data_IF_164207932326
#
_entry.id   IF_164207932326
#
_cell.length_a   1.000
_cell.length_b   1.000
_cell.length_c   1.000
_cell.angle_alpha   90.00
_cell.angle_beta   90.00
_cell.angle_gamma   90.00
#
_symmetry.space_group_name_H-M   'P 1'
#
loop_
_entity.id
_entity.type
_entity.pdbx_description
1 polymer ?
#
# COMPACT_ATOMS: atom_id res chain seq x y z
N UNK A 1 7.63 13.87 3.21
CA UNK A 1 6.58 13.06 2.91
C UNK A 1 5.68 13.56 3.34
N UNK A 2 5.31 14.10 4.60
CA UNK A 2 4.28 14.69 4.99
C UNK A 2 2.98 15.53 3.60
N UNK A 3 1.86 15.20 3.68
CA UNK A 3 1.17 15.62 2.74
C UNK A 3 -0.39 14.68 2.90
N UNK A 4 -1.14 15.33 1.69
CA UNK A 4 -2.19 14.05 1.44
C UNK A 4 -1.72 13.30 -0.10
N UNK A 5 -2.16 12.35 -0.20
CA UNK A 5 -1.31 11.05 -1.10
C UNK A 5 -2.76 10.70 -0.87
N UNK A 6 -3.15 9.88 -2.64
CA UNK A 6 -3.81 9.77 -3.09
C UNK A 6 -3.68 8.18 -3.59
N UNK A 7 -4.03 6.88 -3.24
CA UNK A 7 -3.89 6.02 -3.83
C UNK A 7 -4.28 5.84 -5.36
N UNK A 8 -3.19 5.92 -6.17
CA UNK A 8 -3.46 5.88 -7.66
C UNK A 8 -3.34 3.90 -8.03
N UNK A 9 -2.45 3.22 -7.43
CA UNK A 9 -2.59 2.02 -7.96
C UNK A 9 -2.61 1.15 -6.62
N UNK A 10 -2.71 -0.07 -6.37
CA UNK A 10 -2.26 -1.04 -5.74
C UNK A 10 -2.40 -2.63 -5.95
N UNK A 11 -1.34 -3.60 -6.58
CA UNK A 11 -0.98 -4.50 -6.95
C UNK A 11 -0.35 -5.56 -5.98
N UNK A 12 -0.56 -6.94 -6.37
CA UNK A 12 -0.29 -7.92 -5.93
C UNK A 12 0.85 -8.73 -6.78
N UNK A 13 2.15 -8.66 -7.16
CA UNK A 13 3.03 -8.87 -7.98
C UNK A 13 3.57 -9.91 -7.47
N UNK A 14 3.85 -11.15 -8.10
CA UNK A 14 4.59 -12.66 -8.30
C UNK A 14 5.60 -12.39 -7.96
N UNK A 15 6.22 -12.67 -7.07
CA UNK A 15 7.32 -12.71 -6.67
C UNK A 15 8.81 -13.74 -7.49
N UNK A 16 8.24 -14.95 -8.23
CA UNK A 16 9.06 -15.48 -9.12
C UNK A 16 9.06 -14.41 -10.13
N UNK A 17 8.19 -14.10 -10.52
CA UNK A 17 8.49 -12.81 -12.03
C UNK A 17 7.16 -11.69 -12.11
N UNK A 18 7.73 -11.12 -11.81
CA UNK A 18 6.91 -9.55 -11.53
C UNK A 18 6.61 -9.11 -12.68
N UNK A 19 6.23 -9.65 -14.09
CA UNK A 19 5.74 -9.47 -15.26
C UNK A 19 4.33 -10.14 -14.86
N UNK A 20 3.76 -11.15 -13.89
CA UNK A 20 2.79 -11.37 -13.25
C UNK A 20 2.31 -10.73 -12.32
N UNK A 21 1.47 -9.76 -12.55
CA UNK A 21 0.12 -8.89 -11.51
C UNK A 21 -0.94 -8.83 -11.44
N UNK A 22 -1.66 -8.64 -10.64
CA UNK A 22 -3.18 -7.89 -10.65
C UNK A 22 -3.01 -6.54 -10.26
N UNK A 23 -4.38 -5.91 -10.53
CA UNK A 23 -4.75 -4.47 -9.50
C UNK A 23 -5.67 -5.01 -9.02
N UNK A 24 -5.62 -4.57 -7.76
CA UNK A 24 -6.06 -4.80 -6.63
C UNK A 24 -7.05 -3.69 -6.42
N UNK A 25 -6.74 -2.52 -7.00
CA UNK A 25 -7.41 -1.31 -6.23
C UNK A 25 -8.49 -1.10 -7.14
N UNK A 26 -8.14 -1.73 -8.93
CA UNK A 26 -9.59 -1.60 -9.47
C UNK A 26 -10.05 -3.00 -9.26
N UNK A 27 -9.70 -3.86 -9.11
CA UNK A 27 -10.67 -5.43 -8.78
C UNK A 27 -11.34 -5.08 -7.70
N UNK A 28 -11.16 -4.12 -6.89
CA UNK A 28 -12.19 -4.51 -5.69
C UNK A 28 -13.14 -2.94 -5.52
N UNK A 29 -12.53 -2.06 -6.55
CA UNK A 29 -13.11 -0.72 -6.85
C UNK A 29 -12.76 0.09 -5.56
N UNK A 30 -11.79 -0.31 -4.76
CA UNK A 30 -10.74 0.29 -3.72
C UNK A 30 -10.58 2.29 -3.96
N UNK A 31 -10.40 3.02 -3.19
CA UNK A 31 -10.16 4.32 -2.73
C UNK A 31 -9.41 4.66 -1.94
N UNK A 32 -8.38 5.03 -1.99
CA UNK A 32 -7.60 5.40 -0.25
C UNK A 32 -6.99 6.91 -0.52
N UNK A 33 -7.05 7.07 0.66
CA UNK A 33 -6.57 8.60 1.16
C UNK A 33 -5.31 8.50 2.23
N UNK A 34 -4.58 8.89 1.85
CA UNK A 34 -3.14 8.82 3.16
C UNK A 34 -3.10 9.87 3.05
N UNK A 35 -2.93 10.39 4.79
CA UNK A 35 -2.13 12.01 4.82
C UNK A 35 -1.59 11.76 5.88
N UNK A 36 -0.26 12.69 5.99
CA UNK A 36 1.26 11.97 6.74
C UNK A 36 1.41 13.59 7.28
N UNK A 37 1.63 13.33 8.31
CA UNK A 37 1.89 15.11 9.73
C UNK A 37 3.24 14.86 9.37
N UNK A 38 4.31 15.68 9.90
CA UNK A 38 5.22 16.21 10.03
C UNK A 38 5.74 15.61 10.87
N UNK A 39 4.99 15.12 12.09
CA UNK A 39 5.51 14.89 13.05
C UNK A 39 4.97 13.20 12.94
N UNK A 40 4.74 12.49 11.80
CA UNK A 40 4.95 11.10 11.78
C UNK A 40 3.68 10.20 11.47
N UNK A 41 2.58 11.28 12.59
CA UNK A 41 1.44 10.67 12.84
C UNK A 41 0.42 10.88 10.86
N UNK A 42 0.00 9.70 10.71
CA UNK A 42 -1.04 9.38 9.35
C UNK A 42 -2.32 9.23 9.80
N UNK A 43 -3.26 9.76 8.93
CA UNK A 43 -4.39 9.14 8.91
C UNK A 43 -4.83 8.34 7.24
N UNK A 44 -5.33 7.18 6.99
CA UNK A 44 -5.65 6.42 5.85
C UNK A 44 -6.52 6.68 6.20
N UNK A 45 -7.73 6.76 5.17
CA UNK A 45 -8.98 6.60 4.72
C UNK A 45 -9.46 5.65 3.44
N UNK A 46 -9.97 3.91 3.58
CA UNK A 46 -10.32 3.71 3.10
C UNK A 46 -12.00 3.94 2.58
N UNK A 47 -12.26 3.29 1.44
CA UNK A 47 -13.64 3.53 0.56
C UNK A 47 -13.42 2.69 -0.51
N UNK A 48 -14.77 1.60 -0.15
CA UNK A 48 -14.80 0.74 -1.58
C UNK A 48 -16.38 0.64 -1.53
N UNK A 49 -17.12 0.45 -2.60
CA UNK A 49 -18.90 0.64 -2.52
C UNK A 49 -19.15 -0.49 -2.16
N UNK A 50 -20.46 0.14 -1.29
CA UNK A 50 -21.53 -0.89 -0.59
C UNK A 50 -20.71 -0.79 0.70
N UNK A 51 -19.76 -0.78 1.17
CA UNK A 51 -19.22 -0.40 2.49
C UNK A 51 -19.01 0.90 3.38
N UNK A 52 -19.35 0.83 4.72
CA UNK A 52 -18.96 2.40 5.02
C UNK A 52 -17.46 2.29 4.68
N UNK A 53 -16.72 4.08 4.85
CA UNK A 53 -15.75 4.34 4.81
C UNK A 53 -15.11 4.18 6.40
N UNK A 54 -13.82 3.57 6.15
CA UNK A 54 -12.83 2.92 6.71
C UNK A 54 -11.54 3.76 7.29
N UNK A 55 -11.73 4.11 8.47
CA UNK A 55 -10.26 5.02 8.33
C UNK A 55 -9.54 4.97 9.70
N UNK A 56 -8.17 4.45 9.72
CA UNK A 56 -7.20 4.04 10.18
C UNK A 56 -6.07 5.42 10.44
N UNK A 57 -6.00 5.28 12.05
CA UNK A 57 -5.23 6.07 12.70
C UNK A 57 -3.37 4.90 12.42
N UNK A 58 -2.77 5.77 11.98
CA UNK A 58 -0.82 5.07 12.19
C UNK A 58 0.09 6.38 12.47
N UNK A 59 0.82 5.60 12.29
CA UNK A 59 2.60 6.32 12.32
C UNK A 59 3.40 5.75 11.77
N UNK A 60 3.80 6.68 10.70
CA UNK A 60 4.82 6.66 9.97
C UNK A 60 6.53 7.14 10.22
N UNK A 61 7.27 5.76 9.48
CA UNK A 61 8.63 6.41 10.41
C UNK A 61 9.36 5.65 9.21
N UNK A 62 10.84 6.62 8.99
CA UNK A 62 11.60 6.20 7.78
C UNK A 62 13.07 5.66 8.61
N UNK A 63 13.63 4.96 7.99
CA UNK A 63 14.84 4.64 8.13
C UNK A 63 15.73 4.24 7.25
N UNK A 64 16.53 5.12 6.18
CA UNK A 64 17.21 4.61 5.58
C UNK A 64 15.49 4.75 4.05
N UNK A 65 15.23 3.98 3.09
CA UNK A 65 15.15 3.60 1.89
C UNK A 65 13.63 2.55 2.83
N UNK A 66 13.38 2.24 3.93
CA UNK A 66 12.55 1.51 4.60
C UNK A 66 11.90 2.46 5.54
N UNK A 67 10.10 2.24 5.15
CA UNK A 67 9.09 2.83 5.97
C UNK A 67 8.37 1.89 6.92
N UNK A 68 8.19 1.98 7.85
CA UNK A 68 7.24 1.29 8.87
C UNK A 68 5.96 2.48 8.99
N UNK A 69 5.00 1.68 8.16
CA UNK A 69 3.63 2.31 9.11
C UNK A 69 2.80 1.33 10.49
N UNK A 70 2.35 1.92 10.84
CA UNK A 70 2.24 0.91 12.43
C UNK A 70 1.07 1.63 12.88
N UNK A 71 -0.42 0.81 12.55
CA UNK A 71 -1.48 1.06 13.29
C UNK A 71 -2.05 0.20 13.87
N UNK A 72 -2.01 0.87 15.07
CA UNK A 72 -2.42 0.10 16.70
C UNK A 72 -1.23 -0.96 17.00
N UNK A 73 -1.46 -2.09 17.52
CA UNK A 73 -0.27 -3.60 17.38
C UNK A 73 -0.28 -3.91 16.14
N UNK A 74 -0.41 -3.21 14.86
CA UNK A 74 -0.21 -4.24 13.45
C UNK A 74 0.71 -3.00 12.77
N UNK A 75 2.08 -3.38 12.29
CA UNK A 75 3.03 -2.90 12.00
C UNK A 75 3.11 -3.63 10.14
N UNK A 76 3.31 -2.40 9.41
CA UNK A 76 3.55 -2.72 7.78
C UNK A 76 5.25 -2.20 7.34
N UNK A 77 5.89 -2.85 6.77
CA UNK A 77 7.09 -2.41 6.33
C UNK A 77 7.13 -2.70 4.97
N UNK A 78 7.71 -1.65 4.25
CA UNK A 78 7.71 -1.22 2.72
C UNK A 78 9.29 -0.67 2.69
N UNK A 79 9.68 -0.94 1.53
CA UNK A 79 10.76 -0.02 0.59
C UNK A 79 10.47 1.06 0.31
N UNK A 80 10.40 2.15 0.40
CA UNK A 80 9.76 3.36 -0.53
C UNK A 80 10.79 4.26 -1.08
N UNK A 81 9.93 4.60 -2.29
CA UNK A 81 10.97 5.74 -3.19
C UNK A 81 9.94 6.61 -3.77
N UNK A 82 10.35 7.98 -3.73
CA UNK A 82 9.33 9.14 -4.24
C UNK A 82 10.27 9.65 -5.19
N UNK A 83 9.73 10.14 -6.14
CA UNK A 83 9.96 10.50 -7.18
C UNK A 83 8.65 11.78 -7.79
N UNK A 84 9.49 12.74 -7.79
CA UNK A 84 8.33 14.32 -7.75
C UNK A 84 7.24 14.27 -7.10
N UNK A 85 5.99 13.86 -7.27
CA UNK A 85 4.65 13.80 -6.98
C UNK A 85 4.04 12.27 -6.90
N UNK A 86 4.98 11.50 -7.21
CA UNK A 86 4.55 10.21 -6.66
C UNK A 86 5.48 9.74 -5.50
N UNK A 87 4.74 8.77 -4.45
CA UNK A 87 5.91 7.67 -3.32
C UNK A 87 5.24 6.21 -3.94
N UNK A 88 6.06 5.66 -4.00
CA UNK A 88 5.88 3.77 -4.24
C UNK A 88 6.64 3.21 -3.37
N UNK A 89 5.48 2.19 -2.67
CA UNK A 89 5.89 1.40 -1.66
C UNK A 89 5.66 0.15 -1.75
N UNK A 90 6.56 -0.98 -1.47
CA UNK A 90 7.37 -2.55 -1.96
C UNK A 90 6.88 -2.83 -0.46
N UNK A 91 5.89 -3.71 0.04
CA UNK A 91 6.02 -4.71 0.90
C UNK A 91 7.27 -5.06 1.16
N UNK A 92 8.42 -5.12 2.46
CA UNK A 92 9.51 -5.98 2.59
C UNK A 92 8.86 -7.75 3.18
N UNK A 93 7.61 -7.83 3.32
CA UNK A 93 7.54 -9.26 3.58
C UNK A 93 6.20 -9.51 2.60
N UNK A 94 6.45 -11.27 1.78
CA UNK A 94 5.88 -11.53 0.84
C UNK A 94 4.43 -11.99 1.65
N UNK A 95 3.62 -12.18 0.72
CA UNK A 95 2.50 -13.01 1.37
C UNK A 95 2.23 -13.85 0.36
N UNK A 96 1.24 -14.70 0.42
CA UNK A 96 0.95 -15.86 -0.39
C UNK A 96 -0.51 -15.31 -0.78
N UNK A 97 -0.55 -15.61 -2.45
CA UNK A 97 -2.12 -15.44 -2.76
C UNK A 97 -2.03 -16.27 -4.42
N UNK A 98 -2.86 -16.50 -4.49
CA UNK A 98 -3.74 -17.35 -5.66
C UNK A 98 -3.96 -16.42 -6.93
N UNK A 99 -2.89 -15.61 -7.66
CA UNK A 99 -3.17 -14.95 -8.85
C UNK A 99 -3.51 -14.80 -10.20
N UNK A 100 -3.66 -16.29 -10.42
CA UNK A 100 -3.57 -16.97 -11.47
C UNK A 100 -5.46 -17.49 -11.58
N UNK A 101 -5.20 -17.93 -10.41
CA UNK A 101 -6.79 -18.64 -10.05
C UNK A 101 -7.09 -20.15 -10.36
N UNK A 102 -5.80 -20.58 -10.22
CA UNK A 102 -5.33 -22.15 -10.33
C UNK A 102 -5.72 -22.90 -8.87
N UNK A 103 -5.56 -21.97 -8.26
CA UNK A 103 -6.30 -22.80 -7.07
C UNK A 103 -5.19 -23.00 -5.76
N UNK A 104 -3.67 -22.79 -6.87
CA UNK A 104 -2.68 -22.79 -5.75
C UNK A 104 -2.14 -21.24 -5.12
N UNK A 105 -1.87 -21.59 -4.29
CA UNK A 105 -0.86 -19.81 -3.24
C UNK A 105 0.43 -19.89 -3.91
N UNK A 106 0.93 -18.69 -4.29
CA UNK A 106 1.96 -18.07 -4.92
C UNK A 106 2.27 -17.28 -4.08
N UNK A 107 3.76 -16.95 -4.13
CA UNK A 107 4.48 -15.84 -2.95
C UNK A 107 4.29 -14.76 -3.54
N UNK A 108 3.84 -13.13 -2.94
CA UNK A 108 3.73 -12.01 -3.68
C UNK A 108 4.57 -11.09 -2.82
N UNK A 109 4.73 -9.80 -3.53
CA UNK A 109 4.74 -8.72 -3.01
C UNK A 109 3.95 -7.84 -3.25
N UNK A 110 3.11 -6.51 -2.23
CA UNK A 110 2.26 -5.42 -2.39
C UNK A 110 3.35 -4.50 -3.00
N UNK A 111 2.62 -3.74 -4.22
CA UNK A 111 3.04 -2.57 -4.75
C UNK A 111 1.85 -1.57 -4.47
N UNK A 112 1.94 -0.15 -3.76
CA UNK A 112 1.52 0.91 -3.76
C UNK A 112 2.20 1.99 -4.49
N UNK A 113 1.14 2.46 -5.48
CA UNK A 113 1.93 3.85 -5.84
C UNK A 113 1.13 5.18 -5.33
N UNK A 114 1.40 5.63 -4.88
CA UNK A 114 0.66 6.98 -4.21
C UNK A 114 0.65 8.62 -4.81
N UNK A 115 -0.62 9.15 -5.43
CA UNK A 115 0.17 10.12 -6.03
C UNK A 115 -0.31 11.80 -5.13
N UNK A 116 0.72 12.65 -4.74
CA UNK A 116 0.38 13.81 -4.26
C UNK A 116 -0.40 14.30 -4.39
N UNK A 117 -1.78 14.64 -3.81
CA UNK A 117 -2.70 15.87 -4.11
C UNK A 117 -2.42 17.21 -4.16
#
# INVERSE_FOLDING_TARGET
MAGTWDLSRLEMVLLSDSTVSQDFKAALGLSATLTIQLNGTAVLTLRQPGQPDTTVSAHVSLRGDTLAYVAGNSGYEAIVSISGRMMTWRAVQTTYWDLDGDGSSEEVFERDVWQRR
#
